data_IF_474605074825
#
_entry.id   IF_474605074825
#
_cell.length_a   1.000
_cell.length_b   1.000
_cell.length_c   1.000
_cell.angle_alpha   90.00
_cell.angle_beta   90.00
_cell.angle_gamma   90.00
#
_symmetry.space_group_name_H-M   'P 1'
#
loop_
_entity.id
_entity.type
_entity.pdbx_description
1 polymer ?
#
# COMPACT_ATOMS: atom_id res chain seq x y z
N UNK A 1 60.03 17.03 -15.50
CA UNK A 1 58.95 15.89 -14.93
C UNK A 1 57.55 16.79 -14.08
N UNK A 2 56.60 17.33 -14.25
CA UNK A 2 55.92 18.28 -13.45
C UNK A 2 55.15 17.04 -12.65
N UNK A 3 55.33 17.19 -11.27
CA UNK A 3 54.03 15.72 -10.68
C UNK A 3 53.02 16.80 -10.75
N UNK A 4 52.43 15.66 -10.78
CA UNK A 4 50.72 15.42 -11.07
C UNK A 4 50.37 15.35 -9.37
N UNK A 5 50.27 16.69 -8.80
CA UNK A 5 49.24 16.27 -7.46
C UNK A 5 47.53 16.11 -7.62
N UNK A 6 47.72 14.79 -7.08
CA UNK A 6 46.09 14.27 -7.20
C UNK A 6 45.39 15.57 -6.41
N UNK A 7 44.37 15.67 -6.40
CA UNK A 7 43.14 16.23 -5.93
C UNK A 7 42.23 15.67 -5.35
N UNK A 8 42.16 15.67 -4.09
CA UNK A 8 41.60 14.77 -2.77
C UNK A 8 39.98 13.71 -3.35
N UNK A 9 39.05 13.12 -3.41
CA UNK A 9 38.39 12.59 -4.53
C UNK A 9 36.54 13.48 -3.70
N UNK A 10 37.08 13.08 -1.97
CA UNK A 10 36.15 14.03 -1.56
C UNK A 10 35.36 15.52 -1.50
N UNK A 11 36.61 16.03 -2.29
CA UNK A 11 36.37 17.51 -2.85
C UNK A 11 35.65 17.42 -4.24
N UNK A 12 35.54 16.17 -4.86
CA UNK A 12 34.72 16.46 -5.89
C UNK A 12 33.41 16.29 -6.07
N UNK A 13 32.24 17.21 -6.27
CA UNK A 13 30.70 17.27 -6.40
C UNK A 13 30.27 15.56 -6.68
N UNK A 14 31.26 14.85 -7.72
CA UNK A 14 30.42 13.44 -8.46
C UNK A 14 30.46 12.48 -7.38
N UNK A 15 31.65 12.24 -6.15
CA UNK A 15 31.42 11.67 -4.85
C UNK A 15 30.70 11.59 -4.56
N UNK A 16 30.30 13.29 -3.81
CA UNK A 16 28.81 13.41 -2.99
C UNK A 16 27.60 12.21 -3.78
N UNK A 17 27.29 12.69 -5.17
CA UNK A 17 26.08 11.96 -5.98
C UNK A 17 26.05 10.33 -6.14
N UNK A 18 26.86 10.05 -6.13
CA UNK A 18 27.77 8.41 -5.95
C UNK A 18 27.20 8.01 -4.65
N UNK A 19 27.81 8.44 -3.47
CA UNK A 19 27.21 8.23 -2.22
C UNK A 19 26.08 8.72 -1.60
N UNK A 20 25.68 9.81 -2.16
CA UNK A 20 24.06 10.37 -1.42
C UNK A 20 23.38 9.55 -1.77
N UNK A 21 23.26 8.59 -2.98
CA UNK A 21 21.91 8.33 -3.83
C UNK A 21 21.64 7.01 -2.76
N UNK A 22 22.92 6.00 -2.58
CA UNK A 22 22.06 4.96 -1.38
C UNK A 22 22.18 5.36 -0.02
N UNK A 23 22.84 6.54 0.56
CA UNK A 23 23.25 7.45 1.90
C UNK A 23 21.56 7.46 2.35
N UNK A 24 20.39 8.28 1.02
CA UNK A 24 19.24 8.41 0.91
C UNK A 24 18.50 7.02 1.21
N UNK A 25 18.45 6.41 0.30
CA UNK A 25 18.05 4.72 0.72
C UNK A 25 17.89 4.19 2.04
N UNK A 26 19.65 4.24 2.31
CA UNK A 26 19.40 3.96 3.86
C UNK A 26 18.56 5.02 5.16
N UNK A 27 18.84 6.13 5.13
CA UNK A 27 18.09 6.71 5.80
C UNK A 27 16.49 6.70 5.32
N UNK A 28 16.29 6.55 4.21
CA UNK A 28 14.56 6.41 3.79
C UNK A 28 13.98 5.47 4.16
N UNK A 29 14.93 4.39 4.62
CA UNK A 29 14.02 2.91 4.74
C UNK A 29 13.73 2.77 6.79
N UNK A 30 14.92 3.62 7.44
CA UNK A 30 14.87 3.83 8.93
C UNK A 30 13.96 4.46 9.22
N UNK A 31 13.09 5.95 8.18
CA UNK A 31 11.97 6.64 8.20
C UNK A 31 11.17 5.70 8.44
N UNK A 32 10.85 4.57 6.89
CA UNK A 32 9.70 3.99 6.94
C UNK A 32 9.45 3.22 8.26
N UNK A 33 10.62 2.30 8.69
CA UNK A 33 11.04 1.50 9.81
C UNK A 33 10.22 2.43 11.11
N UNK A 34 10.83 3.43 11.38
CA UNK A 34 10.23 4.43 12.43
C UNK A 34 8.77 4.71 12.51
N UNK A 35 8.16 4.95 11.34
CA UNK A 35 6.90 5.19 10.91
C UNK A 35 6.12 3.73 11.12
N UNK A 36 6.09 2.36 10.80
CA UNK A 36 5.64 1.24 10.87
C UNK A 36 5.43 1.42 12.56
N UNK A 37 6.77 1.59 13.44
CA UNK A 37 6.77 1.17 14.49
C UNK A 37 5.82 2.34 15.48
N UNK A 38 5.85 3.35 15.05
CA UNK A 38 5.09 4.46 15.73
C UNK A 38 3.69 4.37 15.43
N UNK A 39 3.26 3.93 14.24
CA UNK A 39 1.80 3.96 13.46
C UNK A 39 1.92 2.33 13.06
N UNK A 40 1.51 1.66 14.05
CA UNK A 40 0.61 0.76 13.31
C UNK A 40 -0.44 0.51 12.75
N UNK A 41 -0.86 -0.05 12.33
CA UNK A 41 -2.13 0.24 11.13
C UNK A 41 -2.83 -0.70 11.65
N UNK A 42 -4.18 -0.06 12.50
CA UNK A 42 -4.98 -1.34 13.46
C UNK A 42 -5.35 -2.53 12.63
N UNK A 43 -5.37 -3.81 12.98
CA UNK A 43 -5.57 -5.10 12.60
C UNK A 43 -6.85 -5.21 12.31
N UNK A 44 -7.16 -5.29 10.77
CA UNK A 44 -8.63 -5.98 10.02
C UNK A 44 -9.19 -7.02 11.06
N UNK A 45 -9.84 -6.09 11.61
CA UNK A 45 -11.27 -7.66 12.18
C UNK A 45 -11.95 -8.27 11.06
N UNK A 46 -11.24 -9.38 10.89
CA UNK A 46 -11.58 -10.09 9.72
C UNK A 46 -13.07 -10.64 9.52
N UNK A 47 -13.75 -11.05 11.08
CA UNK A 47 -14.95 -11.45 11.54
C UNK A 47 -16.04 -10.72 11.36
N UNK A 48 -15.76 -9.54 11.51
CA UNK A 48 -16.96 -8.37 11.17
C UNK A 48 -17.20 -8.32 10.23
N UNK A 49 -16.06 -8.20 8.84
CA UNK A 49 -16.13 -8.40 7.51
C UNK A 49 -16.74 -9.86 6.90
N UNK A 50 -16.37 -10.95 7.88
CA UNK A 50 -17.02 -11.75 7.15
C UNK A 50 -18.46 -12.40 7.40
N UNK A 51 -18.98 -11.75 8.61
CA UNK A 51 -20.28 -11.57 9.30
C UNK A 51 -21.10 -10.51 8.24
N UNK A 52 -20.47 -10.02 7.73
CA UNK A 52 -21.16 -8.36 6.99
C UNK A 52 -21.12 -9.71 6.28
N UNK A 53 -20.68 -10.35 5.43
CA UNK A 53 -20.55 -10.78 3.71
C UNK A 53 -21.08 -12.11 3.78
N UNK A 54 -21.56 -13.07 5.39
CA UNK A 54 -22.15 -14.48 6.04
C UNK A 54 -23.30 -14.24 6.39
N UNK A 55 -23.97 -12.67 6.47
CA UNK A 55 -24.97 -12.28 6.66
C UNK A 55 -26.00 -12.22 5.19
N UNK A 56 -27.07 -13.32 5.48
CA UNK A 56 -27.55 -13.88 3.95
C UNK A 56 -28.58 -13.06 3.58
N UNK A 57 -28.50 -11.67 3.64
CA UNK A 57 -29.16 -10.67 2.68
C UNK A 57 -28.40 -10.50 1.62
N UNK A 58 -29.07 -10.72 0.54
CA UNK A 58 -28.04 -10.40 -0.74
C UNK A 58 -28.02 -8.91 -0.80
N UNK A 59 -26.60 -8.98 -1.56
CA UNK A 59 -25.46 -8.04 -1.41
C UNK A 59 -26.25 -6.44 -1.91
N UNK A 60 -27.12 -7.29 -3.11
CA UNK A 60 -28.12 -5.74 -3.73
C UNK A 60 -28.66 -5.26 -2.63
N UNK A 61 -29.43 -6.04 -1.99
CA UNK A 61 -30.47 -5.09 -0.87
C UNK A 61 -29.37 -4.36 -0.15
N UNK A 62 -28.57 -4.81 0.77
CA UNK A 62 -26.83 -3.57 1.49
C UNK A 62 -26.69 -2.98 0.39
N UNK A 63 -26.16 -2.87 -0.95
CA UNK A 63 -25.69 -1.57 -1.75
C UNK A 63 -27.32 -0.55 -1.69
N UNK A 64 -28.54 -1.15 -2.25
CA UNK A 64 -29.45 -0.31 -2.02
C UNK A 64 -29.45 0.30 -0.84
N UNK A 65 -29.20 -0.09 0.16
CA UNK A 65 -29.93 0.46 1.63
C UNK A 65 -28.65 1.35 2.05
N UNK A 66 -27.74 1.57 1.12
CA UNK A 66 -26.56 2.45 1.53
C UNK A 66 -24.95 1.89 2.31
N UNK A 67 -25.36 0.66 2.65
CA UNK A 67 -24.41 -0.11 3.56
C UNK A 67 -23.13 -0.01 2.69
N UNK A 68 -21.81 0.00 2.99
CA UNK A 68 -20.19 0.01 2.31
C UNK A 68 -19.81 -1.44 2.32
N UNK A 69 -20.50 -2.30 1.52
CA UNK A 69 -20.07 -3.22 1.01
C UNK A 69 -18.32 -3.58 0.92
N UNK A 70 -17.85 -4.43 0.92
CA UNK A 70 -16.18 -4.29 0.19
C UNK A 70 -16.29 -4.70 -1.02
N UNK A 71 -15.46 -3.87 -1.72
CA UNK A 71 -14.89 -3.44 -2.74
C UNK A 71 -14.90 -5.12 -3.91
N UNK A 72 -13.81 -6.28 -3.42
CA UNK A 72 -14.03 -7.24 -3.30
C UNK A 72 -15.51 -7.84 -3.67
N UNK A 73 -16.45 -7.96 -2.71
CA UNK A 73 -17.38 -8.37 -2.67
C UNK A 73 -18.90 -8.22 -3.75
N UNK A 74 -18.60 -6.80 -3.90
CA UNK A 74 -19.47 -5.70 -4.99
C UNK A 74 -19.01 -6.36 -6.24
N UNK A 75 -17.69 -6.05 -6.38
CA UNK A 75 -17.34 -6.86 -7.73
C UNK A 75 -17.71 -8.26 -8.38
N UNK A 76 -17.48 -9.01 -7.56
CA UNK A 76 -18.28 -10.52 -7.21
C UNK A 76 -19.67 -11.00 -7.54
N UNK A 77 -20.62 -9.85 -7.30
CA UNK A 77 -21.96 -10.31 -7.17
C UNK A 77 -22.43 -9.24 -8.78
N UNK A 78 -22.03 -8.69 -8.84
CA UNK A 78 -22.04 -7.92 -10.37
C UNK A 78 -21.80 -8.95 -11.45
N UNK A 79 -20.66 -9.64 -11.12
CA UNK A 79 -20.28 -10.62 -11.79
C UNK A 79 -21.24 -12.21 -12.17
N UNK A 80 -21.56 -12.06 -11.26
CA UNK A 80 -22.75 -13.25 -10.68
C UNK A 80 -23.83 -13.35 -11.75
N UNK A 81 -24.69 -11.68 -12.17
CA UNK A 81 -25.84 -11.05 -12.74
C UNK A 81 -27.05 -11.94 -12.26
N UNK A 82 -28.18 -11.30 -12.13
CA UNK A 82 -29.33 -11.45 -12.29
C UNK A 82 -30.17 -12.78 -13.21
N UNK A 83 -29.36 -13.62 -13.73
CA UNK A 83 -29.39 -14.46 -14.15
C UNK A 83 -30.57 -15.76 -13.42
N UNK A 84 -31.49 -15.11 -13.14
CA UNK A 84 -32.67 -15.75 -12.46
C UNK A 84 -34.06 -15.28 -12.08
N UNK A 85 -34.33 -13.77 -12.78
CA UNK A 85 -35.58 -13.26 -12.51
C UNK A 85 -36.00 -13.88 -14.35
N UNK A 86 -36.57 -14.66 -14.59
CA UNK A 86 -38.05 -15.10 -15.46
C UNK A 86 -38.83 -14.23 -14.78
N UNK A 87 -39.60 -13.67 -15.12
CA UNK A 87 -40.67 -13.62 -15.47
C UNK A 87 -41.51 -14.46 -16.74
#
# INVERSE_FOLDING_TARGET
MSALNPSSAWREPMVWLVVGGPAIVVVASFFTLALAIRHPDPPLELHRTAQAADATEPADLRARAGDAVPALVARNHAATGTAGLKR
#
